data_IF_590077762071
#
_entry.id   IF_590077762071
#
_cell.length_a   1.000
_cell.length_b   1.000
_cell.length_c   1.000
_cell.angle_alpha   90.00
_cell.angle_beta   90.00
_cell.angle_gamma   90.00
#
_symmetry.space_group_name_H-M   'P 1'
#
loop_
_entity.id
_entity.type
_entity.pdbx_description
1 polymer ?
#
# COMPACT_ATOMS: atom_id res chain seq x y z
N UNK A 1 -19.05 -3.51 5.64
CA UNK A 1 -18.09 -3.85 5.90
C UNK A 1 -17.03 -4.00 4.53
N UNK A 2 -17.69 -3.11 3.69
CA UNK A 2 -17.07 -2.42 2.53
C UNK A 2 -15.88 -1.54 3.03
N UNK A 3 -15.73 -0.73 3.79
CA UNK A 3 -14.79 0.09 4.15
C UNK A 3 -13.36 -0.89 4.50
N UNK A 4 -13.85 -1.45 5.44
CA UNK A 4 -12.76 -2.62 6.01
C UNK A 4 -12.02 -3.20 5.11
N UNK A 5 -12.31 -3.92 4.31
CA UNK A 5 -12.66 -4.58 3.03
C UNK A 5 -11.89 -3.58 1.90
N UNK A 6 -11.86 -2.42 1.81
CA UNK A 6 -11.09 -1.55 0.81
C UNK A 6 -9.95 -1.50 1.41
N UNK A 7 -9.62 -1.40 3.15
CA UNK A 7 -8.58 -0.83 3.42
C UNK A 7 -7.79 -1.96 3.61
N UNK A 8 -7.70 -3.29 4.21
CA UNK A 8 -7.03 -4.59 3.66
C UNK A 8 -6.33 -4.17 2.46
N UNK A 9 -7.52 -3.83 1.32
CA UNK A 9 -7.33 -4.13 -0.20
C UNK A 9 -6.13 -3.39 -0.02
N UNK A 10 -6.23 -1.99 -0.03
CA UNK A 10 -5.11 -0.88 0.09
C UNK A 10 -3.89 -0.85 0.50
N UNK A 11 -3.72 -1.66 2.07
CA UNK A 11 -2.69 -1.48 2.90
C UNK A 11 -1.99 -2.47 1.76
N UNK A 12 -2.43 -3.91 1.41
CA UNK A 12 -1.62 -4.79 0.39
C UNK A 12 -1.13 -4.35 -0.91
N UNK A 13 -2.17 -3.76 -1.52
CA UNK A 13 -1.22 -2.35 -2.21
C UNK A 13 -0.27 -1.63 -2.14
N UNK A 14 -0.14 -1.23 -0.90
CA UNK A 14 0.77 -0.09 -0.92
C UNK A 14 1.99 -1.12 -0.20
N UNK A 15 1.96 -1.93 0.58
CA UNK A 15 3.05 -3.32 0.19
C UNK A 15 3.38 -3.73 -0.69
N UNK A 16 2.93 -4.03 -1.53
CA UNK A 16 3.81 -4.58 -2.65
C UNK A 16 4.47 -3.16 -4.00
N UNK A 17 3.78 -2.12 -3.47
CA UNK A 17 4.45 -0.45 -4.09
C UNK A 17 5.41 -0.45 -3.47
N UNK A 18 5.54 -0.64 -1.80
CA UNK A 18 6.89 -0.22 -1.31
C UNK A 18 7.70 -0.97 -1.02
N UNK A 19 7.41 -2.62 -1.49
CA UNK A 19 8.35 -3.52 -1.69
C UNK A 19 9.53 -3.35 -3.11
N UNK A 20 8.85 -2.71 -4.09
CA UNK A 20 9.49 -2.43 -5.53
C UNK A 20 10.43 -1.42 -5.26
N UNK A 21 10.80 -0.67 -3.69
CA UNK A 21 11.72 -0.11 -3.55
C UNK A 21 12.51 -0.52 -2.56
N UNK A 22 11.86 -1.17 -1.36
CA UNK A 22 13.18 -1.48 -0.34
C UNK A 22 12.84 -2.93 -0.58
N UNK A 23 12.93 -3.80 -1.39
CA UNK A 23 12.76 -5.08 -1.29
C UNK A 23 11.49 -6.37 -0.05
N UNK A 24 11.38 -7.14 -0.03
CA UNK A 24 10.68 -7.77 0.34
C UNK A 24 11.11 -8.46 2.14
N UNK A 25 12.16 -8.68 1.97
CA UNK A 25 13.55 -8.58 3.45
C UNK A 25 13.10 -7.56 3.87
N UNK A 26 13.67 -5.93 3.73
CA UNK A 26 14.17 -5.27 4.63
C UNK A 26 12.31 -4.01 4.94
N UNK A 27 11.15 -4.70 4.03
CA UNK A 27 9.88 -3.80 3.99
C UNK A 27 9.89 -3.30 5.33
N UNK A 28 9.40 -2.47 5.93
CA UNK A 28 9.17 -1.71 7.08
C UNK A 28 7.75 -1.09 7.38
N UNK A 29 6.99 -1.00 8.33
CA UNK A 29 5.77 -0.66 8.40
C UNK A 29 5.39 0.68 8.27
N UNK A 30 6.78 1.53 8.58
CA UNK A 30 6.81 2.73 7.88
C UNK A 30 6.77 2.68 6.38
N UNK A 31 7.45 1.77 5.65
CA UNK A 31 7.54 2.33 4.02
C UNK A 31 6.11 1.89 3.82
N UNK A 32 5.29 0.81 4.18
CA UNK A 32 3.79 0.65 3.60
C UNK A 32 3.18 1.71 3.70
N UNK A 33 3.33 2.52 5.27
CA UNK A 33 2.70 3.51 5.54
C UNK A 33 2.50 4.92 4.43
N UNK A 34 3.75 5.10 4.31
CA UNK A 34 4.16 6.40 3.12
C UNK A 34 3.69 6.02 1.77
N UNK A 35 3.79 4.81 1.11
CA UNK A 35 3.12 4.45 0.37
C UNK A 35 1.47 4.19 0.11
N UNK A 36 0.77 4.19 0.87
CA UNK A 36 -0.18 4.36 0.92
C UNK A 36 -1.30 5.72 0.41
N UNK A 37 -0.87 6.41 0.13
CA UNK A 37 -1.68 7.87 -0.94
C UNK A 37 -1.20 7.34 -2.35
N UNK A 38 0.21 6.78 -2.48
CA UNK A 38 0.50 6.09 -4.13
C UNK A 38 -0.46 5.35 -4.39
N UNK A 39 -0.97 4.32 -3.50
CA UNK A 39 -2.14 2.63 -3.44
C UNK A 39 -3.03 3.48 -3.52
N UNK A 40 -3.70 4.69 -3.36
CA UNK A 40 -4.94 5.63 -3.28
C UNK A 40 -4.92 5.95 -4.58
N UNK A 41 -3.94 6.74 -4.82
CA UNK A 41 -4.21 6.99 -6.20
C UNK A 41 -3.96 6.10 -7.28
N UNK A 42 -3.20 4.73 -7.64
CA UNK A 42 -3.53 4.33 -8.28
C UNK A 42 -4.86 3.58 -8.64
N UNK A 43 -5.67 3.21 -7.46
CA UNK A 43 -7.04 2.71 -7.45
C UNK A 43 -7.92 3.81 -7.80
N UNK A 44 -7.66 5.05 -7.76
CA UNK A 44 -8.86 5.87 -7.93
C UNK A 44 -8.41 7.28 -9.44
N UNK A 45 -7.27 6.52 -9.88
CA UNK A 45 -7.07 6.86 -11.52
C UNK A 45 -6.45 8.53 -11.21
N UNK A 46 -5.87 8.74 -10.29
CA UNK A 46 -5.32 10.45 -9.91
C UNK A 46 -4.16 10.84 -9.88
#
# INVERSE_FOLDING_TARGET
>A
FSAARLGVYIHGLAGDLAAKETGEVSLLAGDIMNAIPTAVRFLVGT
#
